data_IF_130914181934
#
_entry.id   IF_130914181934
#
_cell.length_a   1.000
_cell.length_b   1.000
_cell.length_c   1.000
_cell.angle_alpha   90.00
_cell.angle_beta   90.00
_cell.angle_gamma   90.00
#
_symmetry.space_group_name_H-M   'P 1'
#
loop_
_entity.id
_entity.type
_entity.pdbx_description
1 polymer ?
#
# COMPACT_ATOMS: atom_id res chain seq x y z
N UNK A 1 1.88 30.75 5.30
CA UNK A 1 1.04 29.82 5.24
C UNK A 1 -0.24 29.61 4.61
N UNK A 2 -1.00 28.29 4.64
CA UNK A 2 -2.25 28.40 4.43
C UNK A 2 -2.25 27.35 5.97
N UNK A 3 -4.23 26.89 6.10
CA UNK A 3 -4.34 26.53 6.85
C UNK A 3 -3.99 25.11 8.04
N UNK A 4 -3.71 24.54 6.45
CA UNK A 4 -2.74 23.06 6.86
C UNK A 4 -1.66 23.51 7.81
N UNK A 5 -0.78 24.61 8.09
CA UNK A 5 0.21 24.58 8.87
C UNK A 5 -0.06 25.10 10.55
N UNK A 6 -1.62 25.30 10.53
CA UNK A 6 -1.77 25.67 12.41
C UNK A 6 -1.64 24.74 12.96
N UNK A 7 -0.94 25.23 14.00
CA UNK A 7 -0.72 24.36 14.73
C UNK A 7 0.56 23.34 15.00
N UNK A 8 0.98 23.32 13.83
CA UNK A 8 2.68 22.32 13.56
C UNK A 8 3.85 22.84 13.60
N UNK A 9 4.61 22.34 14.07
CA UNK A 9 6.20 23.44 13.95
C UNK A 9 6.79 23.34 12.56
N UNK A 10 7.29 24.71 12.43
CA UNK A 10 8.12 25.19 11.28
C UNK A 10 9.65 25.24 11.16
N UNK A 11 10.46 25.41 10.75
CA UNK A 11 11.63 25.41 10.78
C UNK A 11 12.34 25.84 9.37
N UNK A 12 13.09 26.68 9.68
CA UNK A 12 14.03 27.32 8.65
C UNK A 12 15.26 26.44 7.58
N UNK A 13 15.07 26.10 6.81
CA UNK A 13 15.91 25.29 6.15
C UNK A 13 16.76 25.77 4.74
N UNK A 14 17.64 26.59 5.18
CA UNK A 14 18.58 26.87 3.92
C UNK A 14 17.12 28.34 3.29
N UNK A 15 17.00 28.90 4.40
CA UNK A 15 16.38 30.28 3.93
C UNK A 15 15.04 30.06 3.34
N UNK A 16 14.34 28.71 3.64
CA UNK A 16 13.44 28.51 3.08
C UNK A 16 12.37 27.59 4.69
N UNK A 17 11.16 28.03 4.88
CA UNK A 17 10.36 27.90 5.63
C UNK A 17 10.02 26.29 5.20
N UNK A 18 9.81 25.41 6.34
CA UNK A 18 9.16 23.87 6.11
C UNK A 18 8.62 23.42 7.44
N UNK A 19 7.33 22.57 6.76
CA UNK A 19 6.39 22.22 8.22
C UNK A 19 6.98 20.97 8.33
N UNK A 20 6.80 20.73 10.00
CA UNK A 20 7.00 19.23 10.17
C UNK A 20 5.75 18.85 10.07
N UNK A 21 5.57 17.01 9.49
CA UNK A 21 4.34 16.15 9.47
C UNK A 21 4.78 15.01 9.71
N UNK A 22 4.09 14.45 10.68
CA UNK A 22 4.11 13.45 11.62
C UNK A 22 4.23 12.06 10.37
N UNK A 23 4.81 10.79 10.81
CA UNK A 23 4.24 9.70 10.27
C UNK A 23 2.95 9.14 10.19
N UNK A 24 2.25 8.82 9.34
CA UNK A 24 0.86 7.85 9.66
C UNK A 24 1.02 6.83 9.91
N UNK A 25 0.34 5.75 10.95
CA UNK A 25 0.39 4.93 11.37
C UNK A 25 -1.14 4.16 11.46
N UNK A 26 -1.26 2.91 11.28
CA UNK A 26 -2.61 2.10 11.25
C UNK A 26 -2.51 0.72 11.97
N UNK A 27 -3.44 0.49 12.74
CA UNK A 27 -4.00 -0.92 12.89
C UNK A 27 -3.69 -1.95 11.97
N UNK A 28 -5.21 -1.85 10.82
CA UNK A 28 -4.66 -2.44 9.87
C UNK A 28 -5.32 -1.83 8.30
N UNK A 29 -4.11 -2.37 7.58
CA UNK A 29 -4.10 -1.33 5.61
C UNK A 29 -5.26 -2.93 5.26
N UNK A 30 -5.63 -2.39 4.76
CA UNK A 30 -6.98 -3.02 3.98
C UNK A 30 -6.25 -2.33 2.23
N UNK A 31 -5.82 -3.01 1.40
CA UNK A 31 -5.85 -2.59 0.46
C UNK A 31 -5.58 -3.82 -0.79
N UNK A 32 -5.40 -3.11 -2.35
CA UNK A 32 -5.61 -4.28 -3.07
C UNK A 32 -4.82 -4.25 -4.19
N UNK A 33 -4.60 -5.49 -4.76
CA UNK A 33 -3.54 -5.84 -5.65
C UNK A 33 -4.07 -6.57 -6.93
N UNK A 34 -3.40 -6.42 -8.02
CA UNK A 34 -3.48 -8.12 -9.07
C UNK A 34 -3.45 -9.04 -8.74
N UNK A 35 -2.38 -9.50 -8.74
CA UNK A 35 -1.60 -10.79 -8.54
C UNK A 35 -1.27 -11.09 -6.63
N UNK A 36 -1.19 -11.78 -6.10
CA UNK A 36 -0.21 -12.26 -5.27
C UNK A 36 -0.10 -13.72 -5.37
N UNK A 37 1.48 -13.80 -4.82
CA UNK A 37 1.97 -15.25 -4.91
C UNK A 37 1.39 -15.67 -2.90
N UNK A 38 1.79 -17.17 -2.92
CA UNK A 38 1.52 -17.71 -1.65
C UNK A 38 2.71 -17.06 -0.52
N UNK A 39 3.61 -16.33 -0.92
CA UNK A 39 4.55 -16.02 0.26
C UNK A 39 4.23 -14.17 0.92
N UNK A 40 3.17 -14.03 -0.22
CA UNK A 40 2.69 -12.64 -0.18
C UNK A 40 2.72 -11.99 -1.36
N UNK A 41 4.41 -11.62 -2.36
CA UNK A 41 4.26 -10.60 -2.88
C UNK A 41 3.49 -10.14 -3.83
N UNK A 42 3.78 -8.55 -4.06
CA UNK A 42 2.40 -8.78 -4.90
C UNK A 42 2.34 -7.69 -6.08
N UNK A 43 1.98 -7.89 -7.41
CA UNK A 43 2.10 -6.77 -8.54
C UNK A 43 0.79 -6.24 -8.62
N UNK A 44 0.65 -5.46 -8.92
CA UNK A 44 -0.47 -4.20 -9.32
C UNK A 44 -0.31 -3.66 -10.91
N UNK A 45 -2.17 -3.50 -11.30
CA UNK A 45 -2.41 -3.68 -12.63
C UNK A 45 -2.64 -1.88 -12.71
N UNK A 46 -1.83 -1.13 -13.90
CA UNK A 46 -2.09 0.69 -13.77
C UNK A 46 -1.98 1.12 -12.76
N UNK A 47 -3.31 1.93 -12.63
CA UNK A 47 -3.62 3.04 -11.74
C UNK A 47 -4.01 2.60 -10.16
N UNK A 48 -3.91 1.31 -10.46
CA UNK A 48 -4.62 0.75 -8.81
C UNK A 48 -3.44 0.36 -7.87
N UNK A 49 -2.29 0.58 -8.29
CA UNK A 49 -1.05 0.76 -7.74
C UNK A 49 -1.23 1.57 -6.66
N UNK A 50 -1.32 2.93 -6.29
CA UNK A 50 -1.56 4.06 -5.91
C UNK A 50 -0.90 3.97 -4.20
N UNK A 51 -2.24 4.25 -3.05
CA UNK A 51 -1.75 4.04 -2.11
C UNK A 51 -1.45 2.74 -1.50
N UNK A 52 -1.70 1.25 -2.18
CA UNK A 52 -1.79 -0.08 -1.69
C UNK A 52 -0.29 -0.33 -1.20
N UNK A 53 0.54 0.18 -2.35
CA UNK A 53 2.24 -0.21 -2.30
C UNK A 53 2.56 0.49 -0.86
N UNK A 54 2.43 1.62 -0.41
CA UNK A 54 2.94 3.10 0.20
C UNK A 54 2.54 2.15 1.75
N UNK A 55 1.38 2.16 1.67
CA UNK A 55 0.64 2.22 2.83
C UNK A 55 0.96 0.37 3.85
N UNK A 56 1.10 -0.39 2.94
CA UNK A 56 1.14 -2.08 3.60
C UNK A 56 2.49 -1.60 4.40
N UNK A 57 3.66 -1.11 4.63
CA UNK A 57 4.70 -1.02 5.83
C UNK A 57 4.53 0.25 6.57
N UNK A 58 3.03 0.77 6.63
CA UNK A 58 2.43 1.94 7.49
C UNK A 58 1.70 0.94 8.78
N UNK A 59 1.38 -0.16 8.61
CA UNK A 59 0.15 -1.01 9.42
C UNK A 59 0.61 -2.18 9.78
N UNK A 60 0.15 -2.64 11.13
CA UNK A 60 0.58 -3.46 11.68
C UNK A 60 -0.08 -4.62 11.58
N UNK A 61 -0.94 -4.65 10.61
CA UNK A 61 -1.80 -5.71 9.84
C UNK A 61 -2.26 -5.16 8.37
N UNK A 62 -1.86 -6.22 7.57
CA UNK A 62 -1.91 -5.29 6.31
C UNK A 62 -2.66 -6.70 5.42
N UNK A 63 -3.62 -6.94 5.41
CA UNK A 63 -4.82 -7.45 4.66
C UNK A 63 -5.26 -6.67 3.19
N UNK A 64 -4.57 -7.50 2.03
CA UNK A 64 -4.56 -8.04 0.76
C UNK A 64 -5.75 -8.73 0.03
N UNK A 65 -6.48 -7.67 -1.13
CA UNK A 65 -7.49 -8.14 -1.69
C UNK A 65 -6.83 -8.38 -3.24
N UNK A 66 -7.08 -9.56 -3.91
CA UNK A 66 -6.18 -9.57 -5.35
C UNK A 66 -7.50 -10.64 -6.32
N UNK A 67 -6.98 -10.27 -7.40
CA UNK A 67 -7.95 -11.02 -8.17
C UNK A 67 -7.27 -12.60 -8.85
N UNK A 68 -6.12 -12.61 -8.38
CA UNK A 68 -5.31 -14.05 -8.41
C UNK A 68 -4.05 -14.41 -7.47
N UNK A 69 -4.24 -15.66 -6.71
CA UNK A 69 -3.18 -16.06 -6.34
C UNK A 69 -2.82 -16.67 -7.31
N UNK A 70 -0.97 -16.84 -6.99
CA UNK A 70 -0.15 -17.91 -7.79
C UNK A 70 0.79 -18.29 -7.05
N UNK A 71 1.52 -19.09 -7.52
CA UNK A 71 2.49 -20.20 -6.82
C UNK A 71 3.38 -19.65 -6.56
N UNK A 72 4.25 -19.52 -5.66
CA UNK A 72 5.39 -18.69 -5.10
C UNK A 72 6.89 -19.27 -6.19
N UNK A 73 7.11 -17.97 -7.03
CA UNK A 73 8.24 -18.16 -8.18
C UNK A 73 7.08 -18.08 -9.86
N UNK A 74 5.96 -17.86 -9.36
CA UNK A 74 4.94 -17.60 -10.45
C UNK A 74 5.35 -16.14 -11.09
N UNK A 75 5.54 -15.17 -10.04
CA UNK A 75 6.05 -13.46 -10.37
C UNK A 75 7.13 -13.75 -10.54
N UNK A 76 7.35 -13.10 -11.68
CA UNK A 76 8.96 -12.21 -11.74
C UNK A 76 9.16 -11.56 -10.26
N UNK A 77 10.32 -11.70 -9.89
CA UNK A 77 11.00 -10.96 -9.15
C UNK A 77 10.88 -9.93 -9.42
N UNK A 78 11.45 -9.27 -10.47
CA UNK A 78 11.61 -7.81 -11.12
C UNK A 78 10.28 -7.21 -11.01
N UNK A 79 9.05 -7.95 -11.02
CA UNK A 79 7.32 -7.13 -11.22
C UNK A 79 7.07 -6.65 -9.55
N UNK A 80 7.88 -7.40 -8.95
CA UNK A 80 7.30 -7.76 -7.61
C UNK A 80 7.26 -5.85 -6.87
N UNK A 81 5.91 -5.74 -6.62
CA UNK A 81 6.26 -3.93 -6.28
C UNK A 81 5.87 -3.95 -4.24
N UNK A 82 5.13 -5.01 -3.72
CA UNK A 82 4.89 -4.92 -2.78
C UNK A 82 5.56 -6.65 -2.01
N UNK A 83 7.09 -6.51 -1.13
CA UNK A 83 7.39 -7.80 -1.24
C UNK A 83 6.17 -8.42 0.19
N UNK A 84 6.29 -9.78 0.03
CA UNK A 84 5.55 -10.04 1.06
C UNK A 84 5.47 -10.09 2.44
N UNK A 85 6.51 -9.74 3.09
CA UNK A 85 7.08 -9.16 4.44
C UNK A 85 6.35 -8.68 4.76
N UNK A 86 5.47 -7.39 4.25
CA UNK A 86 4.47 -6.36 4.49
C UNK A 86 2.92 -6.44 4.41
N UNK A 87 2.74 -7.98 3.80
CA UNK A 87 1.31 -8.83 3.69
C UNK A 87 1.05 -10.10 5.12
N UNK A 88 0.10 -9.31 5.92
CA UNK A 88 0.21 -10.48 6.72
C UNK A 88 -1.37 -11.62 6.25
N UNK A 89 -2.35 -10.98 5.28
CA UNK A 89 -2.87 -12.04 4.78
C UNK A 89 -3.49 -11.44 3.27
N UNK A 90 -3.84 -12.90 2.58
CA UNK A 90 -4.43 -12.43 1.18
C UNK A 90 -5.68 -13.13 0.89
N UNK A 91 -6.63 -12.30 0.35
CA UNK A 91 -7.74 -12.76 -0.12
C UNK A 91 -8.51 -12.64 -1.60
N UNK A 92 -8.59 -13.99 -2.05
CA UNK A 92 -8.84 -14.08 -3.25
C UNK A 92 -10.27 -13.22 -3.50
N UNK A 93 -10.46 -12.24 -4.69
CA UNK A 93 -11.88 -11.90 -5.36
C UNK A 93 -12.51 -13.21 -5.33
N UNK A 94 -13.81 -13.11 -5.09
CA UNK A 94 -14.89 -13.76 -5.57
C UNK A 94 -14.90 -13.45 -7.13
N UNK A 95 -15.25 -14.86 -8.12
CA UNK A 95 -15.41 -14.84 -9.53
C UNK A 95 -16.85 -14.08 -10.05
N UNK A 96 -16.36 -12.89 -10.99
CA UNK A 96 -17.80 -12.28 -11.31
C UNK A 96 -18.08 -11.10 -10.44
N UNK A 97 -17.58 -11.07 -9.20
CA UNK A 97 -17.52 -9.65 -8.10
C UNK A 97 -17.27 -8.54 -9.43
N UNK A 98 -18.56 -7.38 -9.26
CA UNK A 98 -18.44 -6.02 -10.19
C UNK A 98 -18.68 -5.28 -8.76
N UNK A 99 -18.04 -3.78 -8.56
CA UNK A 99 -18.45 -3.09 -7.65
C UNK A 99 -19.50 -2.26 -8.52
N UNK A 100 -20.03 -2.20 -9.42
CA UNK A 100 -20.67 -1.69 -10.25
C UNK A 100 -22.19 -2.51 -10.62
N UNK A 101 -22.34 -3.57 -9.94
CA UNK A 101 -23.63 -4.85 -10.29
C UNK A 101 -23.98 -5.09 -9.03
#
# INVERSE_FOLDING_TARGET
GTLLTEGKETQVIGGKEYVLEQALRADFCLIRGHKADTLGNVVYKGTSRNFNAVMAPAAATTVIEVDEIVEAGELDPEEIVTPGVYINRIVQRPDGFSPYE
#
